data_IF_730286021139
#
_entry.id   IF_730286021139
#
_cell.length_a   1.000
_cell.length_b   1.000
_cell.length_c   1.000
_cell.angle_alpha   90.00
_cell.angle_beta   90.00
_cell.angle_gamma   90.00
#
_symmetry.space_group_name_H-M   'P 1'
#
loop_
_entity.id
_entity.type
_entity.pdbx_description
1 polymer ?
#
# COMPACT_ATOMS: atom_id res chain seq x y z
N UNK A 1 -4.02 40.65 8.91
CA UNK A 1 -4.14 39.92 9.69
C UNK A 1 -3.25 38.98 10.35
N UNK A 2 -2.53 39.61 11.47
CA UNK A 2 -1.35 38.26 11.52
C UNK A 2 -2.43 37.32 12.37
N UNK A 3 -2.10 36.40 12.24
CA UNK A 3 -2.45 34.79 12.56
C UNK A 3 -2.76 34.74 13.92
N UNK A 4 -3.56 35.02 14.41
CA UNK A 4 -3.95 34.18 15.64
C UNK A 4 -3.70 33.07 16.64
N UNK A 5 -2.47 32.16 15.83
CA UNK A 5 -2.62 30.64 15.96
C UNK A 5 -1.23 30.63 15.89
N UNK A 6 -0.93 29.72 16.79
CA UNK A 6 0.14 29.60 17.20
C UNK A 6 0.90 28.33 16.31
N UNK A 7 1.61 27.90 15.81
CA UNK A 7 2.04 26.45 15.26
C UNK A 7 2.34 25.91 16.37
N UNK A 8 2.35 24.22 16.44
CA UNK A 8 2.81 23.50 17.29
C UNK A 8 3.57 22.27 16.27
N UNK A 9 4.49 22.07 16.81
CA UNK A 9 5.12 20.55 16.53
C UNK A 9 4.89 19.67 16.97
N UNK A 10 4.00 18.55 17.01
CA UNK A 10 3.82 17.63 17.68
C UNK A 10 5.55 16.85 17.41
N UNK A 11 5.96 16.32 18.61
CA UNK A 11 7.11 15.34 18.60
C UNK A 11 7.15 13.66 19.13
N UNK A 12 7.49 13.21 18.52
CA UNK A 12 7.24 12.10 18.99
C UNK A 12 6.92 11.57 20.14
N UNK A 13 6.25 10.50 20.11
CA UNK A 13 5.15 10.13 20.73
C UNK A 13 4.34 10.66 22.33
N UNK A 14 4.41 12.41 21.97
CA UNK A 14 4.09 13.06 22.54
C UNK A 14 2.37 13.06 22.55
N UNK A 15 1.85 12.68 23.65
CA UNK A 15 0.21 12.91 23.93
C UNK A 15 -0.65 14.38 23.92
N UNK A 16 -1.59 14.03 23.74
CA UNK A 16 -2.16 15.01 23.55
C UNK A 16 -2.60 16.37 25.30
N UNK A 17 -2.56 15.53 26.35
CA UNK A 17 -2.34 16.02 27.09
C UNK A 17 -1.23 16.57 27.88
N UNK A 18 0.09 15.51 27.47
CA UNK A 18 1.14 16.78 27.82
C UNK A 18 1.72 17.78 26.86
N UNK A 19 0.78 17.57 25.66
CA UNK A 19 1.26 19.14 24.80
C UNK A 19 0.24 20.18 25.25
N UNK A 20 -1.15 19.88 25.83
CA UNK A 20 -1.80 20.46 26.73
C UNK A 20 -1.09 21.20 27.83
N UNK A 21 -0.36 20.31 28.87
CA UNK A 21 0.25 20.47 29.91
C UNK A 21 1.47 21.67 29.77
N UNK A 22 1.93 21.41 28.20
CA UNK A 22 3.08 22.46 28.27
C UNK A 22 2.56 23.52 27.40
N UNK A 23 1.78 23.81 26.38
CA UNK A 23 1.48 24.75 26.04
C UNK A 23 -0.10 25.66 27.10
N UNK A 24 -0.28 25.23 27.75
CA UNK A 24 -1.48 25.86 28.73
C UNK A 24 -1.22 25.45 30.59
N UNK A 25 -0.01 25.07 30.75
CA UNK A 25 0.35 25.15 32.14
C UNK A 25 -0.84 23.68 32.97
N UNK A 26 -1.74 23.31 31.94
CA UNK A 26 -2.23 22.32 32.34
C UNK A 26 -2.91 21.07 31.54
N UNK A 27 -2.73 19.53 31.60
CA UNK A 27 -3.72 18.71 30.94
C UNK A 27 -4.90 18.67 30.60
N UNK A 28 -6.01 19.49 31.42
CA UNK A 28 -7.15 19.46 31.29
C UNK A 28 -7.56 19.98 29.88
N UNK A 29 -6.79 20.92 29.27
CA UNK A 29 -7.11 21.85 27.91
C UNK A 29 -7.07 20.84 26.34
N UNK A 30 -6.43 19.78 26.71
CA UNK A 30 -5.79 18.59 25.56
C UNK A 30 -7.15 18.53 24.07
N UNK A 31 -8.53 18.66 24.59
CA UNK A 31 -9.71 18.37 23.84
C UNK A 31 -9.87 19.84 23.04
N UNK A 32 -9.18 20.81 23.18
CA UNK A 32 -9.40 22.18 22.15
C UNK A 32 -8.18 22.05 20.80
N UNK A 33 -7.31 20.98 21.71
CA UNK A 33 -6.67 20.38 19.69
C UNK A 33 -7.71 19.91 18.81
N UNK A 34 -8.62 19.06 19.27
CA UNK A 34 -9.83 18.38 18.36
C UNK A 34 -10.85 19.49 17.95
N UNK A 35 -10.59 20.37 18.82
CA UNK A 35 -11.96 21.53 18.21
C UNK A 35 -11.36 22.56 17.51
N UNK A 36 -10.50 22.55 17.63
CA UNK A 36 -9.81 23.86 16.90
C UNK A 36 -9.09 23.44 15.39
N UNK A 37 -8.82 22.49 14.91
CA UNK A 37 -8.14 21.66 14.12
C UNK A 37 -9.01 20.58 13.24
N UNK A 38 -9.50 20.99 11.91
CA UNK A 38 -10.41 20.02 11.37
C UNK A 38 -9.98 18.67 10.81
N UNK A 39 -8.35 18.68 10.68
CA UNK A 39 -8.04 17.47 10.75
C UNK A 39 -7.95 17.01 11.64
N UNK A 40 -7.99 16.90 13.06
CA UNK A 40 -8.08 16.25 14.65
C UNK A 40 -9.28 15.86 14.91
N UNK A 41 -10.35 15.90 14.01
CA UNK A 41 -11.49 15.94 14.76
C UNK A 41 -12.03 14.29 15.02
N UNK A 42 -11.70 13.72 14.39
CA UNK A 42 -12.09 12.58 15.03
C UNK A 42 -10.76 11.84 16.37
N UNK A 43 -10.69 13.03 16.86
CA UNK A 43 -10.25 12.90 18.21
C UNK A 43 -8.81 12.19 18.39
N UNK A 44 -8.77 11.15 19.11
CA UNK A 44 -7.39 10.38 19.34
C UNK A 44 -7.28 9.47 18.51
N UNK A 45 -7.94 9.05 17.46
CA UNK A 45 -7.81 8.23 16.03
C UNK A 45 -6.99 8.28 15.25
N UNK A 46 -6.23 9.67 15.20
CA UNK A 46 -5.93 10.87 13.91
C UNK A 46 -5.11 11.65 14.60
N UNK A 47 -4.64 11.87 16.26
CA UNK A 47 -3.43 11.88 16.81
C UNK A 47 -2.31 11.26 16.52
N UNK A 48 -0.97 11.72 15.95
CA UNK A 48 0.00 11.19 15.45
C UNK A 48 0.90 9.90 16.33
N UNK A 49 0.51 8.75 15.95
CA UNK A 49 1.27 7.64 16.80
C UNK A 49 2.68 8.38 16.80
N UNK A 50 3.10 7.73 17.89
CA UNK A 50 4.81 7.32 18.09
C UNK A 50 5.46 6.31 17.07
N UNK A 51 6.99 6.58 16.57
CA UNK A 51 7.25 5.68 15.62
C UNK A 51 7.10 4.43 15.98
N UNK A 52 7.32 4.16 17.20
CA UNK A 52 7.61 2.51 17.63
C UNK A 52 5.59 2.33 17.77
N UNK A 53 5.08 2.43 17.24
CA UNK A 53 3.35 2.46 17.66
C UNK A 53 2.95 2.09 15.96
N UNK A 54 3.62 3.07 15.01
CA UNK A 54 3.74 2.93 13.41
C UNK A 54 4.40 1.71 13.03
N UNK A 55 5.35 1.26 13.38
CA UNK A 55 6.51 0.50 13.44
C UNK A 55 5.32 -0.47 13.45
N UNK A 56 4.69 -0.98 14.44
CA UNK A 56 3.96 -2.30 15.06
C UNK A 56 2.97 -2.04 14.34
N UNK A 57 2.08 -1.03 14.21
CA UNK A 57 1.18 -0.97 13.10
C UNK A 57 1.19 -1.57 11.80
N UNK A 58 2.27 -0.85 10.74
CA UNK A 58 2.99 -0.84 9.72
C UNK A 58 3.28 -2.79 9.42
N UNK A 59 4.34 -3.42 10.99
CA UNK A 59 4.36 -4.26 10.42
C UNK A 59 3.51 -5.67 10.91
N UNK A 60 2.00 -4.88 11.56
CA UNK A 60 0.98 -5.88 11.38
C UNK A 60 -0.04 -6.09 10.14
N UNK A 61 -0.52 -4.71 10.06
CA UNK A 61 -1.24 -4.56 8.68
C UNK A 61 -0.62 -4.70 7.06
N UNK A 62 0.25 -4.03 7.45
CA UNK A 62 1.27 -4.60 6.07
C UNK A 62 2.27 -5.59 5.83
N UNK A 63 1.71 -6.58 6.89
CA UNK A 63 2.73 -7.62 6.45
C UNK A 63 2.55 -8.79 5.19
N UNK A 64 3.67 -9.32 5.14
CA UNK A 64 3.32 -10.21 3.74
C UNK A 64 3.99 -8.88 2.37
N UNK A 65 4.11 -9.66 1.63
CA UNK A 65 4.38 -9.11 -0.15
C UNK A 65 3.73 -9.04 -0.85
N UNK A 66 3.86 -8.21 -1.84
CA UNK A 66 3.02 -7.67 -2.92
C UNK A 66 3.78 -8.46 -4.48
N UNK A 67 3.02 -8.83 -4.90
CA UNK A 67 3.74 -9.58 -6.44
C UNK A 67 2.84 -8.41 -7.70
N UNK A 68 3.83 -8.13 -8.02
CA UNK A 68 3.16 -7.28 -9.23
C UNK A 68 3.55 -8.31 -11.04
N UNK A 69 2.70 -8.48 -11.58
CA UNK A 69 2.94 -8.67 -13.05
C UNK A 69 3.18 -7.37 -13.92
N UNK A 70 3.97 -7.76 -15.50
CA UNK A 70 3.92 -7.03 -16.15
C UNK A 70 3.11 -6.93 -17.39
N UNK A 71 1.72 -7.21 -17.63
CA UNK A 71 0.91 -6.93 -18.42
C UNK A 71 1.48 -6.23 -19.78
N UNK A 72 1.32 -7.30 -20.75
CA UNK A 72 1.79 -7.15 -22.28
C UNK A 72 0.75 -7.43 -23.27
N UNK A 73 0.56 -6.48 -23.83
CA UNK A 73 -0.33 -6.68 -25.12
C UNK A 73 0.53 -7.50 -26.47
N UNK A 74 0.35 -8.51 -26.89
CA UNK A 74 1.43 -9.25 -27.92
C UNK A 74 -0.29 -9.79 -28.65
N UNK A 75 -0.26 -9.86 -29.88
CA UNK A 75 -0.70 -10.76 -30.83
C UNK A 75 -0.94 -12.66 -30.76
N UNK A 76 -2.00 -12.70 -30.78
CA UNK A 76 -2.08 -14.33 -30.85
C UNK A 76 -1.90 -15.09 -31.77
N UNK A 77 -2.30 -16.07 -32.23
CA UNK A 77 -1.63 -16.82 -33.13
C UNK A 77 -2.87 -16.62 -34.43
N UNK A 78 -3.77 -16.08 -33.89
CA UNK A 78 -4.95 -15.35 -34.98
C UNK A 78 -4.78 -13.93 -35.22
N UNK A 79 -3.86 -13.15 -34.66
CA UNK A 79 -3.53 -12.01 -34.81
C UNK A 79 -4.25 -11.01 -34.29
N UNK A 80 -4.72 -11.59 -32.87
CA UNK A 80 -5.79 -10.41 -32.30
C UNK A 80 -4.74 -10.55 -31.08
N UNK A 81 -4.95 -8.76 -30.45
CA UNK A 81 -4.13 -8.68 -29.77
C UNK A 81 -5.02 -8.71 -28.42
N UNK A 82 -3.97 -9.90 -27.50
CA UNK A 82 -4.49 -10.35 -26.20
C UNK A 82 -3.51 -9.27 -25.24
N UNK A 83 -4.21 -9.36 -23.92
CA UNK A 83 -3.36 -8.91 -22.44
C UNK A 83 -2.99 -10.03 -21.93
N UNK A 84 -1.08 -10.60 -22.06
CA UNK A 84 -0.34 -11.68 -21.10
C UNK A 84 -0.67 -10.81 -19.95
N UNK A 85 -0.31 -11.83 -18.82
CA UNK A 85 0.66 -11.52 -17.52
C UNK A 85 -0.96 -10.52 -16.62
N UNK A 86 -1.90 -10.46 -17.24
CA UNK A 86 -2.71 -9.72 -16.69
C UNK A 86 -3.76 -10.29 -15.71
N UNK A 87 -3.62 -10.21 -14.17
CA UNK A 87 -4.42 -10.26 -12.96
C UNK A 87 -5.72 -10.23 -12.93
N UNK A 88 -6.32 -9.72 -14.15
CA UNK A 88 -7.64 -9.68 -14.23
C UNK A 88 -8.31 -10.72 -14.76
N UNK A 89 -9.33 -10.62 -13.89
CA UNK A 89 -10.54 -12.02 -14.30
C UNK A 89 -9.90 -13.47 -13.46
N UNK A 90 -8.86 -13.54 -13.17
CA UNK A 90 -7.65 -14.23 -12.67
C UNK A 90 -7.90 -14.34 -10.93
N UNK A 91 -6.97 -15.53 -10.31
CA UNK A 91 -7.09 -15.43 -8.75
C UNK A 91 -8.76 -15.26 -7.86
N UNK A 92 -8.40 -15.64 -6.86
CA UNK A 92 -9.90 -15.56 -5.88
C UNK A 92 -9.16 -15.03 -4.56
N UNK A 93 -10.31 -14.20 -3.98
CA UNK A 93 -9.13 -13.93 -3.03
C UNK A 93 -9.37 -15.11 -1.93
N UNK A 94 -8.85 -15.21 -0.67
CA UNK A 94 -8.25 -15.58 0.15
C UNK A 94 -7.57 -17.58 -0.30
N UNK A 95 -7.40 -17.50 -1.80
CA UNK A 95 -6.65 -18.82 -2.13
C UNK A 95 -5.14 -18.61 -1.39
N UNK A 96 -4.39 -19.68 -1.80
CA UNK A 96 -3.32 -19.88 -1.65
C UNK A 96 -2.38 -19.88 -2.60
N UNK A 97 -1.45 -18.33 -3.16
CA UNK A 97 -0.64 -18.47 -4.13
C UNK A 97 0.74 -19.11 -3.67
N UNK A 98 1.20 -19.94 -5.01
CA UNK A 98 2.37 -20.44 -4.44
C UNK A 98 3.58 -20.04 -5.94
N UNK A 99 5.07 -19.79 -5.25
CA UNK A 99 5.91 -19.53 -6.60
C UNK A 99 6.42 -20.93 -6.73
N UNK A 100 6.45 -21.24 -8.23
CA UNK A 100 7.32 -22.22 -9.06
C UNK A 100 8.59 -22.60 -8.34
N UNK A 101 8.91 -21.56 -8.31
CA UNK A 101 10.95 -21.58 -8.31
C UNK A 101 11.22 -21.65 -7.09
N UNK A 102 10.65 -20.52 -5.99
CA UNK A 102 10.84 -19.68 -4.69
C UNK A 102 10.24 -21.08 -3.80
N UNK A 103 9.27 -22.12 -4.03
CA UNK A 103 8.31 -22.46 -3.43
C UNK A 103 7.66 -21.69 -2.35
N UNK A 104 7.94 -20.34 -2.36
CA UNK A 104 6.98 -19.78 -1.16
C UNK A 104 5.57 -19.51 -1.29
N UNK A 105 5.03 -19.77 -0.40
CA UNK A 105 3.46 -19.75 -0.29
C UNK A 105 3.05 -18.97 0.63
N UNK A 106 1.83 -18.18 0.43
CA UNK A 106 0.48 -17.25 1.48
C UNK A 106 -0.53 -17.17 0.45
N UNK A 107 -1.66 -16.32 1.25
CA UNK A 107 -2.73 -15.89 1.45
C UNK A 107 -2.76 -14.63 0.39
N UNK A 108 -3.75 -15.12 -1.10
CA UNK A 108 -4.20 -13.68 -1.42
C UNK A 108 -5.41 -13.17 -0.64
N UNK A 109 -4.79 -11.80 -0.17
CA UNK A 109 -5.89 -10.75 0.58
C UNK A 109 -6.21 -9.42 -0.20
N UNK A 110 -5.97 -8.92 -1.28
CA UNK A 110 -5.83 -8.03 -1.95
C UNK A 110 -5.68 -8.49 -3.53
N UNK A 111 -6.37 -8.04 -4.69
CA UNK A 111 -5.77 -7.51 -5.56
C UNK A 111 -6.39 -6.29 -6.25
N UNK A 112 -4.87 -5.70 -6.53
CA UNK A 112 -5.21 -4.14 -7.40
C UNK A 112 -5.46 -4.18 -8.59
N UNK A 113 -6.31 -4.18 -9.56
CA UNK A 113 -6.46 -4.69 -11.15
C UNK A 113 -5.23 -3.61 -11.58
N UNK A 114 -5.69 -1.97 -11.18
CA UNK A 114 -5.23 -1.12 -11.87
C UNK A 114 -3.71 -0.83 -11.69
N UNK A 115 -2.69 -1.50 -10.70
CA UNK A 115 -1.60 -1.48 -10.27
C UNK A 115 -1.20 -2.76 -10.84
N UNK A 116 -1.76 -3.83 -11.20
CA UNK A 116 -1.44 -5.11 -11.77
C UNK A 116 -0.90 -5.85 -10.68
N UNK A 117 -1.14 -5.91 -9.28
CA UNK A 117 -0.93 -6.50 -8.23
C UNK A 117 -1.37 -7.22 -7.42
N UNK A 118 -1.25 -8.57 -7.18
CA UNK A 118 -1.19 -9.31 -5.65
C UNK A 118 -1.13 -9.37 -4.73
N UNK A 119 -1.33 -8.89 -3.34
CA UNK A 119 -0.92 -8.35 -1.97
C UNK A 119 -1.42 -10.20 -1.42
N UNK A 120 -0.20 -10.65 -0.83
CA UNK A 120 -0.32 -11.78 -0.11
C UNK A 120 0.22 -11.74 0.92
N UNK A 121 -0.05 -12.43 2.36
CA UNK A 121 -0.51 -12.48 3.43
C UNK A 121 -0.08 -14.01 4.00
N UNK A 122 0.28 -13.74 5.00
CA UNK A 122 0.69 -14.99 5.83
C UNK A 122 1.55 -15.89 5.45
N UNK A 123 2.94 -15.47 4.26
CA UNK A 123 3.98 -16.31 3.58
C UNK A 123 4.65 -17.41 4.42
N UNK A 124 4.53 -18.20 3.77
CA UNK A 124 5.60 -18.74 4.16
C UNK A 124 6.81 -19.03 3.24
N UNK A 125 7.81 -18.88 3.48
CA UNK A 125 8.90 -18.56 2.98
C UNK A 125 9.67 -20.12 2.29
N UNK A 126 10.05 -20.24 0.87
CA UNK A 126 10.03 -21.66 0.27
C UNK A 126 11.70 -21.84 0.68
N UNK A 127 12.38 -22.76 -0.10
CA UNK A 127 13.66 -23.32 0.02
C UNK A 127 14.47 -22.07 0.45
N UNK A 128 15.53 -22.53 1.42
CA UNK A 128 16.33 -21.17 1.88
C UNK A 128 15.96 -20.28 1.89
N UNK A 129 14.92 -19.99 2.64
CA UNK A 129 14.35 -19.08 3.18
C UNK A 129 14.10 -17.59 1.97
N UNK A 130 13.50 -18.12 1.09
CA UNK A 130 13.40 -17.43 -0.18
C UNK A 130 12.27 -17.53 -0.20
N UNK A 131 11.39 -15.74 -0.39
CA UNK A 131 9.92 -15.55 -0.71
C UNK A 131 9.95 -15.64 -2.24
N UNK A 132 8.95 -14.95 -2.55
CA UNK A 132 8.74 -14.63 -4.37
C UNK A 132 9.36 -14.35 -4.79
N UNK A 133 9.96 -14.94 -6.33
CA UNK A 133 11.32 -13.90 -6.98
C UNK A 133 10.38 -13.07 -7.94
N UNK A 134 11.13 -11.72 -7.96
CA UNK A 134 10.56 -10.72 -9.05
C UNK A 134 11.55 -9.73 -8.74
N UNK A 135 12.32 -9.25 -9.51
CA UNK A 135 13.48 -8.29 -9.23
C UNK A 135 13.39 -7.50 -10.21
N UNK A 136 12.30 -7.66 -11.51
CA UNK A 136 12.11 -6.99 -12.84
C UNK A 136 13.68 -7.26 -13.97
N UNK A 137 14.42 -8.32 -13.65
CA UNK A 137 15.23 -9.18 -14.14
C UNK A 137 14.85 -10.75 -14.00
N UNK A 138 14.87 -11.34 -13.17
CA UNK A 138 14.25 -12.53 -13.08
C UNK A 138 13.31 -13.10 -12.45
N UNK A 139 12.34 -13.94 -13.44
CA UNK A 139 11.04 -13.79 -12.81
C UNK A 139 10.59 -15.19 -12.33
N UNK A 140 9.51 -15.49 -11.47
CA UNK A 140 9.20 -16.74 -11.40
C UNK A 140 7.31 -17.14 -12.20
N UNK A 141 7.02 -17.91 -12.00
CA UNK A 141 5.22 -18.11 -12.17
C UNK A 141 4.81 -18.51 -11.04
N UNK A 142 3.58 -17.37 -10.54
CA UNK A 142 3.26 -18.21 -9.31
C UNK A 142 1.83 -18.41 -9.43
N UNK A 143 1.33 -19.30 -8.97
CA UNK A 143 -0.05 -19.98 -9.13
C UNK A 143 -1.01 -20.14 -8.22
N UNK A 144 -2.23 -19.95 -8.22
CA UNK A 144 -3.61 -20.24 -7.16
C UNK A 144 -3.64 -21.33 -7.20
N UNK A 145 -3.79 -21.96 -6.04
CA UNK A 145 -4.32 -22.90 -5.09
C UNK A 145 -5.59 -23.82 -5.45
N UNK A 146 -6.31 -22.45 -5.99
CA UNK A 146 -8.51 -23.34 -5.92
C UNK A 146 -8.77 -22.81 -7.77
N UNK A 147 -8.03 -21.86 -8.10
CA UNK A 147 -8.31 -21.33 -9.84
C UNK A 147 -7.19 -21.95 -10.64
N UNK A 148 -6.13 -22.40 -10.39
CA UNK A 148 -5.27 -22.98 -10.67
C UNK A 148 -4.49 -21.87 -11.72
N UNK A 149 -5.27 -20.71 -11.54
CA UNK A 149 -4.57 -19.68 -12.24
C UNK A 149 -3.36 -19.07 -12.60
N UNK A 150 -2.41 -18.70 -13.62
CA UNK A 150 -1.04 -18.67 -12.96
C UNK A 150 -0.52 -17.41 -13.20
N UNK A 151 0.37 -16.01 -13.25
CA UNK A 151 0.75 -15.06 -13.57
C UNK A 151 2.31 -15.27 -13.49
N UNK A 152 3.35 -14.48 -14.37
CA UNK A 152 4.75 -14.00 -14.62
C UNK A 152 4.87 -13.06 -13.34
N UNK A 153 5.41 -13.08 -12.53
CA UNK A 153 6.02 -12.19 -11.40
C UNK A 153 6.64 -11.01 -12.39
N UNK A 154 6.81 -10.01 -12.43
CA UNK A 154 7.69 -8.72 -12.67
C UNK A 154 8.48 -8.52 -11.33
N UNK A 155 8.03 -7.87 -10.73
CA UNK A 155 9.03 -7.46 -9.12
C UNK A 155 7.90 -7.29 -7.93
N UNK A 156 8.77 -8.37 -6.95
CA UNK A 156 8.06 -8.32 -5.28
C UNK A 156 8.60 -7.20 -4.72
N UNK A 157 7.53 -6.77 -3.76
CA UNK A 157 8.10 -6.33 -2.63
C UNK A 157 7.45 -6.44 -1.51
N UNK A 158 8.11 -6.08 -0.74
CA UNK A 158 7.52 -6.14 0.88
C UNK A 158 6.53 -5.48 0.87
N UNK A 159 5.33 -5.68 1.59
CA UNK A 159 4.01 -4.98 1.33
C UNK A 159 4.19 -3.81 1.41
N UNK A 160 4.91 -3.15 3.09
CA UNK A 160 4.81 -1.80 3.26
C UNK A 160 5.93 -1.32 2.59
N UNK A 161 6.51 -1.48 1.55
CA UNK A 161 7.04 -0.65 0.35
C UNK A 161 7.06 -1.09 -0.87
N UNK A 162 5.45 -1.51 -1.21
CA UNK A 162 4.93 -1.44 -2.70
C UNK A 162 4.03 -0.25 -3.16
N UNK A 163 4.35 0.42 -4.09
CA UNK A 163 3.67 1.06 -4.51
C UNK A 163 2.09 0.75 -4.20
N UNK A 164 1.94 2.29 -3.69
CA UNK A 164 0.31 2.06 -3.63
C UNK A 164 -0.55 2.84 -4.55
N UNK A 165 -0.22 3.61 -4.99
CA UNK A 165 -0.77 4.57 -6.63
C UNK A 165 0.25 5.32 -6.89
N UNK A 166 0.14 5.35 -8.00
CA UNK A 166 0.65 6.11 -9.23
C UNK A 166 -0.52 7.63 -9.68
N UNK A 167 0.45 8.94 -9.78
CA UNK A 167 -0.14 9.84 -9.96
C UNK A 167 0.57 10.24 -11.31
N UNK A 168 -0.50 10.94 -12.39
CA UNK A 168 0.46 11.90 -13.90
C UNK A 168 -0.08 13.46 -13.29
N UNK A 169 1.02 13.97 -13.34
CA UNK A 169 0.91 15.65 -13.61
C UNK A 169 0.45 15.81 -14.92
N UNK A 170 -0.89 16.63 -14.88
CA UNK A 170 -1.03 16.95 -16.23
C UNK A 170 -1.94 18.12 -16.27
N UNK A 171 -1.46 19.44 -17.53
CA UNK A 171 -1.61 20.62 -17.00
C UNK A 171 -3.36 20.68 -17.81
N UNK A 172 -4.31 21.42 -16.58
CA UNK A 172 -5.70 21.18 -16.72
C UNK A 172 -5.73 22.57 -18.13
N UNK A 173 -5.87 21.85 -19.44
CA UNK A 173 -5.95 23.35 -20.47
C UNK A 173 -7.14 24.40 -19.96
N UNK A 174 -8.04 23.87 -19.19
CA UNK A 174 -8.95 25.45 -19.09
C UNK A 174 -8.13 26.40 -17.96
N UNK A 175 -7.05 25.42 -16.84
CA UNK A 175 -6.80 26.60 -15.88
C UNK A 175 -5.35 27.05 -16.62
N UNK A 176 -4.50 25.81 -17.11
CA UNK A 176 -3.04 26.56 -17.04
C UNK A 176 -2.09 25.85 -15.84
N UNK A 177 -2.74 24.89 -14.66
CA UNK A 177 -2.26 24.68 -13.67
C UNK A 177 -2.17 23.09 -14.24
N UNK A 178 -1.06 22.81 -13.23
CA UNK A 178 -0.64 21.19 -13.29
C UNK A 178 -1.62 20.69 -12.20
N UNK A 179 -2.50 19.91 -12.55
CA UNK A 179 -3.23 19.11 -11.75
C UNK A 179 -2.45 17.53 -11.72
N UNK A 180 -2.59 16.89 -10.22
CA UNK A 180 -2.31 15.66 -9.53
C UNK A 180 -3.39 14.75 -10.22
N UNK A 181 -3.76 14.01 -11.22
CA UNK A 181 -4.32 12.78 -11.57
C UNK A 181 -3.87 11.70 -10.69
N UNK A 182 -5.13 10.67 -9.45
CA UNK A 182 -4.11 9.74 -8.58
C UNK A 182 -5.05 8.75 -9.09
N UNK A 183 -4.13 7.60 -9.51
CA UNK A 183 -4.55 6.11 -9.92
C UNK A 183 -4.36 5.29 -8.95
N UNK A 184 -5.05 4.70 -8.26
CA UNK A 184 -5.45 3.64 -7.02
C UNK A 184 -6.69 3.45 -7.06
N UNK A 185 -6.71 2.04 -6.80
CA UNK A 185 -7.48 1.22 -6.35
C UNK A 185 -8.12 1.46 -5.10
N UNK A 186 -9.13 2.13 -4.45
CA UNK A 186 -9.70 2.13 -3.24
C UNK A 186 -11.14 1.59 -2.99
#
# INVERSE_FOLDING_TARGET
SPSLYLKYEIKNGERPDIVSQRLYGTPDFYWTFFVVNEFLHDGYKVWPMSQELLLEYLNTEYNGYVITSDPRVVPDDDGRLVTQNSISGKFQLGETITGNSSNASGTLVRKNIDLNQLVVQNVTLGSGNTAFIGDGVTFETVTGGTTGESVSTYKVYKYVDAPHHYFIEEEDIVTGKMVKRIYSNE
#
